data_IF_958008641763
#
_entry.id   IF_958008641763
#
_cell.length_a   1.000
_cell.length_b   1.000
_cell.length_c   1.000
_cell.angle_alpha   90.00
_cell.angle_beta   90.00
_cell.angle_gamma   90.00
#
_symmetry.space_group_name_H-M   'P 1'
#
loop_
_entity.id
_entity.type
_entity.pdbx_description
1 polymer ?
#
# COMPACT_ATOMS: atom_id res chain seq x y z
N UNK A 1 -27.32 4.38 -7.17
CA UNK A 1 -25.90 4.02 -7.07
C UNK A 1 -24.70 5.69 -7.05
N UNK A 2 -24.86 5.85 -5.69
CA UNK A 2 -24.64 7.27 -5.19
C UNK A 2 -22.99 7.63 -5.89
N UNK A 3 -22.84 8.88 -6.20
CA UNK A 3 -21.60 9.31 -6.53
C UNK A 3 -20.62 9.86 -5.64
N UNK A 4 -19.64 9.17 -5.05
CA UNK A 4 -18.47 9.14 -4.26
C UNK A 4 -17.29 10.18 -4.27
N UNK A 5 -17.61 10.94 -5.54
CA UNK A 5 -17.00 12.04 -5.74
C UNK A 5 -16.88 12.99 -4.11
N UNK A 6 -15.87 12.87 -3.58
CA UNK A 6 -15.22 14.33 -2.63
C UNK A 6 -15.18 13.38 -1.27
N UNK A 7 -15.69 12.41 -1.14
CA UNK A 7 -16.34 11.53 0.30
C UNK A 7 -14.98 10.26 0.56
N UNK A 8 -13.99 10.50 -0.20
CA UNK A 8 -12.74 9.24 -0.12
C UNK A 8 -11.70 9.94 -0.86
N UNK A 9 -10.33 10.14 -0.24
CA UNK A 9 -9.15 10.30 -0.82
C UNK A 9 -8.17 8.79 -0.37
N UNK A 10 -7.07 8.79 -1.64
CA UNK A 10 -5.71 8.57 -1.66
C UNK A 10 -4.68 9.00 -0.36
N UNK A 11 -4.82 8.16 0.78
CA UNK A 11 -4.14 9.01 2.08
C UNK A 11 -2.27 8.67 2.03
N UNK A 12 -2.46 7.47 1.47
CA UNK A 12 -0.86 7.06 1.23
C UNK A 12 -0.44 5.90 0.14
N UNK A 13 0.63 5.44 -0.41
CA UNK A 13 0.81 5.08 -1.34
C UNK A 13 2.44 4.16 -0.79
N UNK A 14 1.98 2.49 -0.96
CA UNK A 14 3.43 2.09 -0.84
C UNK A 14 3.91 0.75 -2.05
N UNK A 15 5.18 0.80 -2.23
CA UNK A 15 5.40 -0.58 -3.11
C UNK A 15 6.51 -1.00 -2.82
N UNK A 16 6.88 -2.34 -3.37
CA UNK A 16 8.42 -2.67 -3.18
C UNK A 16 9.20 -2.08 -4.05
N UNK A 17 10.48 -2.60 -4.05
CA UNK A 17 11.62 -2.81 -4.96
C UNK A 17 11.35 -3.50 -6.74
N UNK A 18 11.63 -2.76 -7.72
CA UNK A 18 11.47 -3.51 -8.86
C UNK A 18 12.52 -4.16 -8.89
N UNK A 19 11.85 -5.37 -9.71
CA UNK A 19 12.83 -6.57 -9.74
C UNK A 19 12.78 -7.43 -10.93
N UNK A 20 13.27 -8.14 -11.65
CA UNK A 20 13.18 -9.49 -12.34
C UNK A 20 12.25 -10.48 -11.53
N UNK A 21 13.75 -10.71 -10.71
CA UNK A 21 13.20 -11.74 -9.26
C UNK A 21 13.45 -11.46 -8.67
N UNK A 22 12.21 -11.09 -7.37
CA UNK A 22 12.68 -10.51 -5.97
C UNK A 22 13.09 -11.45 -4.77
N UNK A 23 12.68 -12.76 -5.17
CA UNK A 23 13.19 -14.14 -4.38
C UNK A 23 12.31 -13.87 -2.97
N UNK A 24 11.63 -13.49 -3.14
CA UNK A 24 10.30 -13.31 -2.09
C UNK A 24 9.31 -14.10 -2.70
N UNK A 25 7.95 -14.35 -1.23
CA UNK A 25 6.71 -14.87 -1.79
C UNK A 25 6.07 -13.59 -2.01
N UNK A 26 4.69 -13.86 -2.48
CA UNK A 26 3.44 -12.57 -3.36
C UNK A 26 3.58 -12.16 -1.67
N UNK A 27 3.47 -12.76 -0.98
CA UNK A 27 2.86 -12.29 0.61
C UNK A 27 3.64 -11.28 1.15
N UNK A 28 5.11 -11.91 1.19
CA UNK A 28 5.96 -10.47 1.71
C UNK A 28 5.70 -9.37 0.80
N UNK A 29 5.96 -9.78 -0.77
CA UNK A 29 5.91 -8.64 -1.16
C UNK A 29 4.86 -7.63 -0.96
N UNK A 30 3.79 -7.98 -0.76
CA UNK A 30 2.17 -7.31 -0.63
C UNK A 30 2.30 -6.72 0.85
N UNK A 31 2.76 -7.51 1.81
CA UNK A 31 3.17 -7.05 3.36
C UNK A 31 4.03 -5.71 3.09
N UNK A 32 4.71 -5.92 2.82
CA UNK A 32 6.28 -4.76 2.38
C UNK A 32 5.28 -3.90 1.98
N UNK A 33 4.80 -3.43 0.55
CA UNK A 33 4.02 -2.71 -0.06
C UNK A 33 2.65 -1.94 0.75
N UNK A 34 1.70 -2.62 1.43
CA UNK A 34 0.97 -2.05 2.26
C UNK A 34 1.67 -1.11 3.79
N UNK A 35 2.61 -2.34 4.20
CA UNK A 35 3.43 -1.21 5.38
C UNK A 35 3.74 0.18 4.93
N UNK A 36 4.29 -0.03 3.46
CA UNK A 36 4.65 1.05 3.35
C UNK A 36 3.49 2.02 3.09
N UNK A 37 2.54 1.94 2.67
CA UNK A 37 1.36 2.88 2.15
C UNK A 37 0.78 3.11 3.73
N UNK A 38 0.90 2.09 4.69
CA UNK A 38 -0.02 2.30 6.20
C UNK A 38 1.25 3.92 6.69
N UNK A 39 2.52 3.47 6.71
CA UNK A 39 3.59 4.64 6.89
C UNK A 39 3.46 5.90 6.03
N UNK A 40 3.16 5.50 4.61
CA UNK A 40 3.22 6.78 3.89
C UNK A 40 1.85 7.77 4.34
N UNK A 41 0.46 7.06 4.91
CA UNK A 41 -0.55 7.48 5.45
C UNK A 41 -0.63 8.40 6.53
N UNK A 42 0.47 7.87 7.03
CA UNK A 42 0.74 8.84 8.81
C UNK A 42 0.40 7.83 9.58
N UNK A 43 -0.52 6.38 9.60
CA UNK A 43 -0.81 5.77 10.46
C UNK A 43 -0.09 4.41 10.96
N UNK A 44 -0.75 4.16 11.86
CA UNK A 44 0.31 2.67 12.46
C UNK A 44 -0.81 1.39 12.57
N UNK A 45 -0.36 0.43 13.01
CA UNK A 45 -0.56 -0.71 12.83
C UNK A 45 -1.34 -1.67 13.88
N UNK A 46 -0.71 -0.78 15.09
CA UNK A 46 -1.48 -1.50 16.50
C UNK A 46 -3.31 -1.02 16.62
#
# INVERSE_FOLDING_TARGET
>A
MAAMSGTSVIAGVGRTAFSRRSGRTVLELATEAALGAIADAGISVD
#
